data_IF_274213556694
#
_entry.id   IF_274213556694
#
_cell.length_a   1.000
_cell.length_b   1.000
_cell.length_c   1.000
_cell.angle_alpha   90.00
_cell.angle_beta   90.00
_cell.angle_gamma   90.00
#
_symmetry.space_group_name_H-M   'P 1'
#
loop_
_entity.id
_entity.type
_entity.pdbx_description
1 polymer ?
#
# COMPACT_ATOMS: atom_id res chain seq x y z
N UNK A 1 -35.42 -5.00 24.84
CA UNK A 1 -34.95 -3.70 24.08
C UNK A 1 -34.45 -4.40 21.99
N UNK A 2 -35.34 -4.46 21.37
CA UNK A 2 -35.23 -5.05 20.31
C UNK A 2 -34.03 -4.19 19.39
N UNK A 3 -33.36 -5.08 19.15
CA UNK A 3 -31.90 -4.22 17.76
C UNK A 3 -32.53 -3.85 16.65
N UNK A 4 -32.98 -2.35 16.13
CA UNK A 4 -33.28 -2.19 15.10
C UNK A 4 -31.83 -1.87 14.51
N UNK A 5 -31.58 -3.22 13.37
CA UNK A 5 -30.86 -2.64 11.83
C UNK A 5 -30.96 -1.34 11.62
N UNK A 6 -29.72 -0.98 11.24
CA UNK A 6 -29.67 0.53 10.44
C UNK A 6 -28.51 -0.01 9.22
N UNK A 7 -29.39 0.15 8.42
CA UNK A 7 -28.42 -0.01 7.22
C UNK A 7 -28.52 1.46 6.26
N UNK A 8 -27.53 2.16 5.97
CA UNK A 8 -27.26 2.69 4.98
C UNK A 8 -26.56 2.40 3.62
N UNK A 9 -26.87 2.87 2.75
CA UNK A 9 -26.62 2.01 1.36
C UNK A 9 -24.96 2.81 1.13
N UNK A 10 -24.50 1.93 0.42
CA UNK A 10 -23.26 2.58 -0.34
C UNK A 10 -23.37 4.23 -1.16
N UNK A 11 -22.37 5.15 -0.69
CA UNK A 11 -22.87 5.95 -1.73
C UNK A 11 -22.38 6.33 -3.02
N UNK A 12 -21.45 5.33 -3.00
CA UNK A 12 -20.69 4.89 -4.75
C UNK A 12 -20.74 3.30 -4.78
N UNK A 13 -20.41 3.14 -6.49
CA UNK A 13 -20.01 1.78 -6.39
C UNK A 13 -18.40 1.59 -6.97
N UNK A 14 -18.34 0.24 -6.40
CA UNK A 14 -16.77 -0.18 -7.07
C UNK A 14 -17.25 -0.94 -8.61
N UNK A 15 -16.63 -0.29 -9.19
CA UNK A 15 -16.47 -0.86 -10.78
C UNK A 15 -15.68 -2.15 -10.51
N UNK A 16 -15.75 -3.64 -11.30
CA UNK A 16 -15.20 -4.51 -11.92
C UNK A 16 -13.65 -4.35 -11.85
N UNK A 17 -12.26 -4.66 -11.26
CA UNK A 17 -11.38 -4.04 -11.67
C UNK A 17 -10.39 -3.21 -10.81
N UNK A 18 -11.52 -2.63 -10.62
CA UNK A 18 -11.06 -1.12 -9.78
C UNK A 18 -10.29 -1.66 -8.55
N UNK A 19 -9.26 -1.28 -7.84
CA UNK A 19 -8.59 -1.89 -6.66
C UNK A 19 -8.20 -0.10 -6.45
N UNK A 20 -7.55 -0.31 -5.40
CA UNK A 20 -6.89 0.81 -4.57
C UNK A 20 -5.61 1.42 -5.66
N UNK A 21 -4.48 0.31 -6.40
CA UNK A 21 -4.11 0.66 -7.03
C UNK A 21 -4.08 1.33 -8.26
N UNK A 22 -5.31 0.71 -9.11
CA UNK A 22 -5.87 1.59 -9.91
C UNK A 22 -6.65 2.99 -9.64
N UNK A 23 -7.54 3.01 -8.51
CA UNK A 23 -7.32 4.33 -7.78
C UNK A 23 -6.39 5.56 -7.71
N UNK A 24 -5.17 4.69 -7.28
CA UNK A 24 -3.79 5.86 -7.32
C UNK A 24 -3.38 6.03 -8.11
N UNK A 25 -3.30 5.28 -9.37
CA UNK A 25 -2.54 5.57 -10.83
C UNK A 25 -3.61 6.61 -11.24
N UNK A 26 -4.82 6.27 -11.16
CA UNK A 26 -6.04 7.68 -11.56
C UNK A 26 -5.72 9.01 -11.33
N UNK A 27 -5.48 8.94 -9.72
CA UNK A 27 -5.34 9.72 -9.31
C UNK A 27 -3.79 10.60 -9.38
N UNK A 28 -2.95 10.25 -9.72
CA UNK A 28 -1.62 10.51 -10.02
C UNK A 28 -1.94 11.11 -11.63
N UNK A 29 -2.78 10.47 -12.85
CA UNK A 29 -3.11 10.22 -13.42
C UNK A 29 -3.92 11.78 -14.39
N UNK A 30 -4.35 12.10 -13.18
CA UNK A 30 -5.71 13.32 -12.97
C UNK A 30 -4.69 15.02 -12.66
N UNK A 31 -3.53 14.42 -12.02
CA UNK A 31 -2.54 15.68 -11.09
C UNK A 31 -1.33 14.93 -11.29
N UNK A 32 -0.61 14.88 -11.99
CA UNK A 32 1.08 14.17 -12.17
C UNK A 32 1.77 14.89 -11.57
N UNK A 33 1.33 16.32 -11.38
CA UNK A 33 2.82 17.56 -10.47
C UNK A 33 1.84 17.71 -9.08
N UNK A 34 0.55 17.16 -8.86
CA UNK A 34 -0.13 17.26 -7.44
C UNK A 34 1.14 16.79 -6.08
N UNK A 35 1.28 16.98 -5.15
CA UNK A 35 1.70 16.68 -4.24
C UNK A 35 0.81 15.71 -3.40
N UNK A 36 1.62 14.36 -3.59
CA UNK A 36 0.69 13.44 -2.95
C UNK A 36 1.41 13.04 -1.22
N UNK A 37 2.74 12.97 -1.52
CA UNK A 37 3.70 13.00 0.32
C UNK A 37 4.62 13.71 0.10
N UNK A 38 4.77 14.03 1.70
CA UNK A 38 6.36 14.84 1.67
C UNK A 38 6.60 13.86 2.75
N UNK A 39 8.17 13.85 2.43
CA UNK A 39 9.00 12.85 3.10
C UNK A 39 10.63 13.88 3.86
N UNK A 40 10.95 13.12 4.48
CA UNK A 40 12.37 14.08 4.95
C UNK A 40 13.24 13.50 3.86
N UNK A 41 14.33 14.16 3.76
CA UNK A 41 15.65 13.70 2.78
C UNK A 41 16.69 14.92 2.77
N UNK A 42 17.75 14.46 3.48
CA UNK A 42 18.71 15.54 3.94
C UNK A 42 18.22 16.77 4.99
N UNK A 43 18.01 16.16 5.47
CA UNK A 43 17.58 17.41 6.54
C UNK A 43 16.04 17.67 6.21
N UNK A 44 16.04 18.17 4.86
CA UNK A 44 14.58 19.01 4.30
C UNK A 44 13.33 18.18 4.17
N UNK A 45 12.28 18.76 3.89
CA UNK A 45 10.91 17.82 3.66
C UNK A 45 11.18 18.09 2.14
N UNK A 46 10.91 16.94 1.69
CA UNK A 46 10.66 17.22 -0.08
C UNK A 46 9.63 16.55 -0.54
N UNK A 47 8.89 17.01 -0.92
CA UNK A 47 7.59 17.12 -2.40
C UNK A 47 7.71 15.72 -3.03
N UNK A 48 7.33 14.86 -3.21
CA UNK A 48 6.40 13.60 -4.01
C UNK A 48 5.27 13.77 -4.53
N UNK A 49 5.49 14.41 -6.17
CA UNK A 49 4.46 14.22 -6.90
C UNK A 49 3.75 12.61 -6.99
N UNK A 50 2.39 12.62 -7.47
CA UNK A 50 1.47 11.53 -7.56
C UNK A 50 2.47 10.44 -8.57
N UNK A 51 3.10 11.95 -10.08
CA UNK A 51 4.14 10.59 -11.17
C UNK A 51 4.94 10.12 -10.28
N UNK A 52 5.91 11.13 -9.72
CA UNK A 52 6.77 10.03 -8.97
C UNK A 52 6.87 9.58 -8.13
N UNK A 53 5.73 8.96 -7.30
CA UNK A 53 5.32 8.17 -6.24
C UNK A 53 4.75 6.66 -7.17
N UNK A 54 4.16 6.84 -8.19
CA UNK A 54 3.70 5.55 -8.91
C UNK A 54 4.87 5.36 -9.98
N UNK A 55 5.63 5.84 -10.42
CA UNK A 55 6.97 5.52 -10.79
C UNK A 55 8.12 4.81 -9.97
N UNK A 56 7.86 5.38 -8.84
CA UNK A 56 8.68 4.66 -7.63
C UNK A 56 8.37 3.25 -7.22
N UNK A 57 6.68 3.40 -7.02
CA UNK A 57 5.87 1.94 -6.63
C UNK A 57 5.89 1.02 -7.62
N UNK A 58 6.49 1.46 -9.29
CA UNK A 58 6.42 0.20 -10.23
C UNK A 58 7.96 -0.28 -10.60
N UNK A 59 9.15 1.01 -9.71
CA UNK A 59 10.44 0.13 -9.79
C UNK A 59 10.41 -0.52 -8.69
N UNK A 60 10.43 -0.53 -6.90
CA UNK A 60 10.19 -1.18 -5.99
C UNK A 60 9.09 -3.13 -6.85
N UNK A 61 8.23 -2.77 -6.90
CA UNK A 61 7.28 -3.84 -7.54
C UNK A 61 8.35 -4.92 -8.12
N UNK A 62 9.02 -4.24 -9.43
CA UNK A 62 9.68 -5.00 -10.55
C UNK A 62 11.06 -5.52 -9.65
N UNK A 63 11.25 -5.05 -8.50
CA UNK A 63 12.24 -5.49 -7.75
C UNK A 63 12.33 -6.66 -6.81
N UNK A 64 10.80 -6.86 -6.23
CA UNK A 64 9.94 -7.89 -5.43
C UNK A 64 9.98 -8.97 -6.23
N UNK A 65 9.30 -8.79 -8.04
CA UNK A 65 9.53 -9.66 -8.81
C UNK A 65 10.49 -10.19 -9.04
N UNK A 66 11.53 -9.56 -9.37
CA UNK A 66 13.30 -10.23 -9.41
C UNK A 66 13.12 -10.91 -8.26
N UNK A 67 13.13 -10.50 -6.81
CA UNK A 67 13.38 -11.18 -5.79
C UNK A 67 12.76 -12.29 -5.68
N UNK A 68 11.58 -12.67 -6.84
CA UNK A 68 11.03 -14.17 -6.84
C UNK A 68 9.41 -13.90 -6.15
N UNK A 69 8.75 -12.82 -5.90
CA UNK A 69 7.32 -12.55 -5.44
C UNK A 69 6.64 -12.98 -6.28
N UNK A 70 5.70 -13.45 -6.66
CA UNK A 70 4.93 -14.31 -7.67
C UNK A 70 3.84 -13.77 -7.56
N UNK A 71 2.21 -13.61 -7.75
CA UNK A 71 1.11 -13.08 -8.43
C UNK A 71 0.16 -14.41 -6.96
N UNK A 72 0.16 -13.52 -5.93
CA UNK A 72 -0.90 -14.34 -4.95
C UNK A 72 -0.10 -14.55 -3.78
N UNK A 73 1.22 -14.23 -4.04
CA UNK A 73 1.96 -14.36 -2.25
C UNK A 73 1.54 -13.19 -1.44
N UNK A 74 2.09 -13.51 -0.42
CA UNK A 74 1.82 -12.60 0.30
C UNK A 74 3.57 -12.53 1.47
N UNK A 75 3.25 -11.24 1.41
CA UNK A 75 4.60 -10.15 1.57
C UNK A 75 4.38 -9.62 3.21
N UNK A 76 5.26 -9.83 4.09
CA UNK A 76 5.15 -9.02 5.33
C UNK A 76 6.00 -7.99 5.33
N UNK A 77 5.45 -6.92 5.83
CA UNK A 77 5.89 -5.68 6.54
C UNK A 77 5.77 -5.27 7.81
N UNK A 78 7.53 -4.89 8.09
CA UNK A 78 7.72 -4.79 9.58
C UNK A 78 8.27 -3.62 9.31
N UNK A 79 7.35 -2.19 10.07
CA UNK A 79 7.99 -1.24 9.50
C UNK A 79 7.46 -0.09 10.23
N UNK A 80 8.27 0.73 11.33
CA UNK A 80 7.20 2.44 11.54
C UNK A 80 6.34 2.63 10.37
N UNK A 81 5.29 4.24 10.83
CA UNK A 81 4.99 4.48 9.85
C UNK A 81 5.88 5.60 9.38
N UNK A 82 6.35 5.67 7.56
CA UNK A 82 6.89 6.62 6.91
C UNK A 82 6.46 6.43 5.47
N UNK A 83 7.23 7.09 4.89
CA UNK A 83 7.01 7.06 3.30
C UNK A 83 6.99 6.00 2.99
N UNK A 84 8.10 5.07 2.97
CA UNK A 84 8.35 3.65 2.70
C UNK A 84 7.05 2.58 3.13
N UNK A 85 6.61 2.62 3.98
CA UNK A 85 5.81 1.86 4.17
C UNK A 85 4.76 1.61 3.30
N UNK A 86 4.52 3.11 3.17
CA UNK A 86 3.03 3.07 1.75
C UNK A 86 3.37 2.60 0.56
N UNK A 87 4.90 3.15 0.39
CA UNK A 87 5.27 3.13 -1.19
C UNK A 87 5.48 1.42 -1.65
N UNK A 88 6.48 0.26 -0.19
CA UNK A 88 5.98 -0.75 0.00
C UNK A 88 4.91 -1.67 -0.54
N UNK A 89 3.99 -1.05 0.44
CA UNK A 89 2.48 -1.65 0.58
C UNK A 89 1.69 -1.59 -1.20
N UNK A 90 1.75 -0.23 -1.59
CA UNK A 90 1.32 -0.19 -2.99
C UNK A 90 2.50 -0.90 -4.30
N UNK A 91 3.86 -1.06 -3.99
CA UNK A 91 4.41 -1.84 -4.61
C UNK A 91 4.40 -3.57 -4.40
N UNK A 92 4.17 -4.06 -3.41
CA UNK A 92 3.23 -4.75 -3.22
C UNK A 92 1.92 -5.98 -3.96
N UNK A 93 1.11 -5.23 -3.84
CA UNK A 93 -0.17 -5.07 -5.23
C UNK A 93 0.33 -4.47 -6.28
N UNK A 94 1.26 -3.74 -6.75
CA UNK A 94 1.42 -3.77 -8.12
C UNK A 94 2.63 -5.28 -8.38
N UNK A 95 2.96 -5.77 -7.71
CA UNK A 95 3.25 -7.01 -8.00
C UNK A 95 2.50 -8.18 -7.92
N UNK A 96 1.45 -8.10 -7.82
CA UNK A 96 0.14 -8.75 -7.30
C UNK A 96 0.06 -9.84 -6.53
N UNK A 97 1.06 -9.52 -5.22
CA UNK A 97 0.91 -9.67 -3.89
C UNK A 97 -0.10 -9.41 -2.74
N UNK A 98 -0.23 -9.99 -1.81
CA UNK A 98 -0.83 -9.53 -0.59
C UNK A 98 0.01 -8.80 0.32
N UNK A 99 -0.03 -7.92 1.18
CA UNK A 99 0.45 -7.20 2.18
C UNK A 99 0.25 -7.70 3.42
N UNK A 100 1.00 -7.90 4.35
CA UNK A 100 0.73 -8.47 5.86
C UNK A 100 1.38 -7.43 6.71
N UNK A 101 1.12 -6.57 6.89
CA UNK A 101 1.42 -5.55 8.11
C UNK A 101 1.59 -6.45 8.94
N UNK A 102 2.99 -5.88 9.98
CA UNK A 102 3.28 -6.45 11.15
C UNK A 102 3.64 -5.15 11.99
N UNK A 103 2.77 -5.34 13.49
CA UNK A 103 2.88 -4.32 14.25
C UNK A 103 4.56 -4.35 14.75
N UNK A 104 6.01 -2.98 14.39
CA UNK A 104 6.91 -3.21 14.94
C UNK A 104 6.74 -3.43 16.54
N UNK A 105 5.98 -3.52 17.11
CA UNK A 105 5.77 -3.43 19.10
C UNK A 105 5.38 -4.88 19.03
N UNK A 106 4.99 -5.65 17.66
CA UNK A 106 4.57 -6.99 17.99
C UNK A 106 5.64 -8.70 18.54
N UNK A 107 5.94 -8.62 19.21
CA UNK A 107 6.34 -10.01 19.65
C UNK A 107 7.21 -10.97 18.89
N UNK A 108 8.43 -11.68 18.96
CA UNK A 108 8.96 -12.08 18.28
C UNK A 108 8.48 -13.65 17.87
N UNK A 109 7.27 -13.99 19.17
CA UNK A 109 6.46 -15.77 18.92
C UNK A 109 5.20 -14.67 18.00
N UNK A 110 4.74 -13.62 18.11
CA UNK A 110 3.42 -13.00 17.91
C UNK A 110 3.83 -12.79 15.95
N UNK A 111 5.11 -12.39 15.84
CA UNK A 111 5.39 -12.30 14.12
C UNK A 111 5.93 -13.85 13.49
N UNK A 112 6.56 -14.85 14.72
CA UNK A 112 6.52 -15.90 14.07
C UNK A 112 5.24 -16.70 13.59
N UNK A 113 4.05 -16.63 14.53
CA UNK A 113 3.11 -17.29 14.26
C UNK A 113 2.30 -16.43 12.72
N UNK A 114 2.32 -15.28 12.89
CA UNK A 114 1.62 -14.59 11.65
C UNK A 114 2.96 -14.91 10.29
N UNK A 115 4.04 -14.91 10.67
CA UNK A 115 4.51 -15.67 9.00
C UNK A 115 4.03 -17.16 8.33
N UNK A 116 4.36 -17.63 9.75
CA UNK A 116 3.90 -19.49 9.91
C UNK A 116 2.42 -20.02 9.00
N UNK A 117 1.28 -19.23 9.57
CA UNK A 117 0.07 -19.09 8.82
C UNK A 117 0.03 -18.73 7.44
#
# INVERSE_FOLDING_TARGET
>A
MTLQEVHTPAQFTIEPGETCLTALMDTAKKRPHGVMFTRPANYEWVNVTGKEFIDEVFEVAQGLIALGVQQGDRVALISATRYEWSLLDFAIWAAGAASVPVYPSSSASQVRWIIED
#
